data_IF_778994951484
#
_entry.id   IF_778994951484
#
_cell.length_a   1.000
_cell.length_b   1.000
_cell.length_c   1.000
_cell.angle_alpha   90.00
_cell.angle_beta   90.00
_cell.angle_gamma   90.00
#
_symmetry.space_group_name_H-M   'P 1'
#
loop_
_entity.id
_entity.type
_entity.pdbx_description
1 polymer ?
#
# COMPACT_ATOMS: atom_id res chain seq x y z
N UNK A 1 -13.79 6.79 -13.30
CA UNK A 1 -13.23 6.04 -12.56
C UNK A 1 -13.60 4.90 -11.98
N UNK A 2 -12.71 3.89 -12.31
CA UNK A 2 -13.08 2.26 -12.09
C UNK A 2 -12.01 1.93 -11.07
N UNK A 3 -12.29 1.76 -9.93
CA UNK A 3 -10.93 1.78 -8.56
C UNK A 3 -10.68 0.24 -8.40
N UNK A 4 -9.96 -0.69 -8.15
CA UNK A 4 -9.22 -1.75 -8.03
C UNK A 4 -8.60 -1.73 -6.61
N UNK A 5 -9.09 -2.52 -5.46
CA UNK A 5 -8.76 -2.90 -4.41
C UNK A 5 -8.15 -3.53 -4.31
N UNK A 6 -6.75 -3.45 -3.98
CA UNK A 6 -5.67 -4.95 -3.88
C UNK A 6 -5.99 -5.07 -2.60
N UNK A 7 -6.06 -6.38 -2.58
CA UNK A 7 -6.08 -7.06 -0.80
C UNK A 7 -4.81 -8.12 -0.78
N UNK A 8 -3.78 -8.08 -0.44
CA UNK A 8 -2.87 -9.47 0.77
C UNK A 8 -3.45 -9.85 1.34
N UNK A 9 -3.29 -11.40 0.89
CA UNK A 9 -3.92 -12.30 2.22
C UNK A 9 -2.97 -13.46 2.55
N UNK A 10 -2.92 -13.73 3.62
CA UNK A 10 -2.14 -14.58 4.17
C UNK A 10 -3.05 -15.46 5.51
N UNK A 11 -3.57 -16.19 5.87
CA UNK A 11 -4.71 -16.29 6.64
C UNK A 11 -5.75 -15.69 7.71
N UNK A 12 -6.69 -14.92 6.64
CA UNK A 12 -7.42 -13.80 6.75
C UNK A 12 -8.98 -14.08 6.27
N UNK A 13 -9.53 -15.27 6.52
CA UNK A 13 -10.36 -15.88 6.02
C UNK A 13 -11.71 -15.84 7.15
N UNK A 14 -11.43 -15.17 8.06
CA UNK A 14 -12.43 -14.42 8.83
C UNK A 14 -13.02 -13.51 9.05
N UNK A 15 -12.21 -12.15 7.99
CA UNK A 15 -12.15 -10.94 7.43
C UNK A 15 -12.72 -11.22 6.05
N UNK A 16 -12.11 -11.79 4.83
CA UNK A 16 -12.23 -11.82 3.89
C UNK A 16 -13.89 -11.17 3.30
N UNK A 17 -14.88 -12.42 3.60
CA UNK A 17 -16.07 -12.23 3.36
C UNK A 17 -16.43 -10.79 4.20
N UNK A 18 -16.56 -10.36 4.82
CA UNK A 18 -17.30 -9.02 5.40
C UNK A 18 -16.19 -7.70 5.05
N UNK A 19 -15.55 -8.22 4.39
CA UNK A 19 -14.30 -6.77 4.09
C UNK A 19 -14.53 -6.54 3.05
N UNK A 20 -15.06 -8.04 1.60
CA UNK A 20 -15.40 -8.09 0.77
C UNK A 20 -16.89 -7.22 0.31
N UNK A 21 -17.76 -7.89 1.32
CA UNK A 21 -19.33 -6.92 1.11
C UNK A 21 -18.99 -5.63 1.76
N UNK A 22 -18.51 -5.11 2.17
CA UNK A 22 -18.71 -3.93 3.09
C UNK A 22 -17.74 -3.15 1.34
N UNK A 23 -16.89 -3.68 0.93
CA UNK A 23 -16.19 -2.79 -0.23
C UNK A 23 -16.99 -2.79 -1.27
N UNK A 24 -17.97 -3.68 -1.67
CA UNK A 24 -18.14 -3.66 -2.96
C UNK A 24 -19.74 -2.69 -3.02
N UNK A 25 -19.90 -2.71 -1.60
CA UNK A 25 -21.30 -1.83 -1.14
C UNK A 25 -20.98 -0.22 -1.27
N UNK A 26 -20.07 0.40 -0.91
CA UNK A 26 -19.74 1.40 -1.15
C UNK A 26 -19.53 2.57 -2.10
N UNK A 27 -19.26 1.65 -3.48
CA UNK A 27 -19.89 2.11 -4.68
C UNK A 27 -20.10 0.88 -5.73
N UNK A 28 -20.47 1.08 -6.68
CA UNK A 28 -20.89 -0.53 -7.94
C UNK A 28 -19.52 -0.13 -8.64
N UNK A 29 -19.03 0.81 -9.00
CA UNK A 29 -17.82 0.60 -9.79
C UNK A 29 -16.82 0.21 -9.01
N UNK A 30 -16.28 -0.15 -8.09
CA UNK A 30 -15.38 -0.64 -6.99
C UNK A 30 -15.13 -2.08 -7.39
N UNK A 31 -14.18 -2.46 -7.94
CA UNK A 31 -13.63 -4.01 -8.38
C UNK A 31 -12.90 -4.33 -6.87
N UNK A 32 -12.81 -5.29 -6.74
CA UNK A 32 -11.55 -5.98 -5.41
C UNK A 32 -10.66 -7.12 -5.72
N UNK A 33 -9.56 -7.45 -6.34
CA UNK A 33 -8.71 -8.27 -6.48
C UNK A 33 -8.14 -8.87 -5.06
N UNK A 34 -8.25 -10.18 -4.77
CA UNK A 34 -7.60 -10.49 -3.55
C UNK A 34 -6.38 -11.22 -3.76
N UNK A 35 -5.21 -11.01 -3.33
CA UNK A 35 -3.81 -11.47 -4.01
C UNK A 35 -3.64 -12.38 -2.53
N UNK A 36 -3.96 -13.95 -2.80
CA UNK A 36 -3.58 -14.78 -1.73
C UNK A 36 -2.15 -15.71 -2.13
N UNK A 37 -1.58 -15.53 -0.80
CA UNK A 37 -0.08 -16.09 -0.54
C UNK A 37 -0.38 -17.55 -0.09
N UNK A 38 -1.12 -18.31 -1.10
CA UNK A 38 -1.63 -19.86 -0.73
C UNK A 38 -1.79 -20.26 0.52
N UNK A 39 -3.04 -19.51 1.40
CA UNK A 39 -3.26 -19.33 2.84
C UNK A 39 -3.83 -20.84 3.39
N UNK A 40 -3.38 -21.67 3.96
CA UNK A 40 -3.41 -22.96 4.54
C UNK A 40 -5.17 -22.75 5.62
N UNK A 41 -5.42 -22.21 5.86
CA UNK A 41 -6.65 -21.92 6.11
C UNK A 41 -7.94 -21.77 5.40
N UNK A 42 -7.84 -21.99 4.05
CA UNK A 42 -8.79 -21.70 3.00
C UNK A 42 -9.43 -20.83 2.53
N UNK A 43 -8.40 -19.35 2.96
CA UNK A 43 -8.49 -17.83 2.36
C UNK A 43 -9.05 -18.37 1.16
N UNK A 44 -7.73 -18.80 -0.02
CA UNK A 44 -8.29 -18.79 -1.10
C UNK A 44 -9.24 -19.17 -1.83
N UNK A 45 -9.95 -20.60 -1.13
CA UNK A 45 -10.97 -21.38 -1.56
C UNK A 45 -12.35 -19.86 -1.19
N UNK A 46 -12.22 -19.66 0.03
CA UNK A 46 -13.15 -18.30 0.51
C UNK A 46 -13.60 -17.35 -0.69
N UNK A 47 -11.99 -16.93 -1.08
CA UNK A 47 -11.81 -16.07 -2.11
C UNK A 47 -12.34 -16.08 -3.93
N UNK A 48 -12.10 -17.58 -4.01
CA UNK A 48 -12.96 -18.71 -5.40
C UNK A 48 -14.60 -17.95 -5.10
N UNK A 49 -15.13 -18.42 -4.40
CA UNK A 49 -16.48 -18.78 -4.02
C UNK A 49 -17.08 -17.31 -4.26
N UNK A 50 -16.18 -16.24 -3.24
CA UNK A 50 -16.78 -14.55 -3.70
C UNK A 50 -16.66 -14.65 -5.35
N UNK A 51 -15.28 -14.79 -5.56
CA UNK A 51 -15.48 -14.55 -7.52
C UNK A 51 -16.52 -14.83 -8.28
N UNK A 52 -16.85 -16.27 -7.85
CA UNK A 52 -18.06 -17.08 -8.40
C UNK A 52 -19.64 -15.66 -8.35
N UNK A 53 -19.62 -15.55 -7.15
CA UNK A 53 -20.74 -14.98 -6.81
C UNK A 53 -20.61 -13.12 -7.33
N UNK A 54 -19.50 -12.58 -7.76
CA UNK A 54 -19.39 -11.24 -8.22
C UNK A 54 -18.39 -10.96 -9.13
N UNK A 55 -18.64 -10.64 -10.59
CA UNK A 55 -18.02 -10.03 -11.60
C UNK A 55 -17.11 -9.15 -11.16
N UNK A 56 -17.16 -8.27 -10.38
CA UNK A 56 -16.32 -7.21 -9.13
C UNK A 56 -15.08 -7.80 -8.58
N UNK A 57 -14.97 -9.01 -8.01
CA UNK A 57 -14.46 -9.97 -7.30
C UNK A 57 -13.63 -10.53 -8.22
N UNK A 58 -11.72 -10.33 -7.83
CA UNK A 58 -10.66 -10.50 -8.53
C UNK A 58 -10.05 -11.42 -7.68
N UNK A 59 -9.33 -13.11 -8.17
CA UNK A 59 -8.45 -13.78 -7.51
C UNK A 59 -7.26 -13.78 -8.23
N UNK A 60 -5.98 -13.61 -7.59
CA UNK A 60 -4.72 -14.22 -7.88
C UNK A 60 -4.08 -14.37 -6.75
N UNK A 61 -3.92 -16.27 -6.68
CA UNK A 61 -3.32 -17.36 -6.20
C UNK A 61 -1.87 -17.08 -6.52
N UNK A 62 -1.01 -17.14 -5.95
CA UNK A 62 0.46 -17.35 -5.70
C UNK A 62 0.90 -18.31 -5.32
N UNK A 63 1.99 -18.91 -5.33
CA UNK A 63 2.48 -20.15 -5.13
C UNK A 63 2.81 -20.32 -3.48
N UNK A 64 3.07 -19.05 -2.67
CA UNK A 64 2.88 -18.75 -1.29
C UNK A 64 3.64 -17.87 -0.37
N UNK A 65 3.92 -17.36 0.40
CA UNK A 65 4.40 -16.27 1.25
C UNK A 65 5.32 -15.65 0.81
N UNK A 66 5.58 -15.04 -0.51
CA UNK A 66 6.97 -14.50 -1.14
C UNK A 66 6.82 -12.73 -0.94
N UNK A 67 5.90 -12.57 -0.02
CA UNK A 67 6.37 -11.23 1.05
C UNK A 67 5.31 -10.05 0.21
N UNK A 68 5.35 -8.76 1.59
CA UNK A 68 3.90 -7.99 0.85
C UNK A 68 4.23 -7.27 -0.35
N UNK A 69 5.44 -6.66 -0.60
CA UNK A 69 5.79 -5.77 -1.88
C UNK A 69 5.44 -6.54 -2.69
N UNK A 70 5.77 -7.51 -2.73
CA UNK A 70 5.63 -8.83 -4.37
C UNK A 70 4.24 -9.02 -4.45
N UNK A 71 3.32 -9.01 -3.76
CA UNK A 71 1.78 -9.38 -3.68
C UNK A 71 1.20 -8.12 -4.23
N UNK A 72 1.79 -6.83 -3.65
CA UNK A 72 0.80 -5.66 -4.32
C UNK A 72 1.80 -5.67 -5.77
N UNK A 73 3.27 -5.62 -5.83
CA UNK A 73 3.49 -5.53 -7.46
C UNK A 73 3.10 -6.26 -8.49
N UNK A 74 2.61 -7.96 -8.21
CA UNK A 74 1.82 -8.85 -8.95
C UNK A 74 0.19 -7.95 -9.08
N UNK A 75 -0.34 -7.56 -7.81
CA UNK A 75 -1.81 -7.17 -7.62
C UNK A 75 -2.33 -5.73 -8.42
N UNK A 76 -0.77 -5.20 -8.63
CA UNK A 76 -0.54 -3.65 -9.42
C UNK A 76 -0.86 -4.08 -10.76
N UNK A 77 -0.39 -5.13 -11.01
CA UNK A 77 -0.31 -5.31 -13.05
C UNK A 77 -1.69 -6.03 -13.12
N UNK A 78 -2.22 -6.89 -12.28
CA UNK A 78 -3.25 -7.25 -12.55
C UNK A 78 -4.79 -6.27 -12.54
N UNK A 79 -4.01 -5.65 -11.76
CA UNK A 79 -5.43 -4.14 -11.64
C UNK A 79 -5.20 -3.36 -13.09
N UNK A 80 -3.86 -3.04 -13.53
CA UNK A 80 -4.05 -2.31 -14.83
C UNK A 80 -4.60 -3.13 -15.47
N UNK A 81 -4.06 -4.33 -15.54
CA UNK A 81 -4.54 -5.46 -16.52
C UNK A 81 -6.69 -5.16 -17.01
N UNK A 82 -6.95 -5.54 -15.79
CA UNK A 82 -8.15 -5.18 -15.48
C UNK A 82 -8.81 -4.06 -15.74
N UNK A 83 -7.98 -2.73 -16.41
CA UNK A 83 -8.37 -1.58 -16.68
C UNK A 83 -8.80 -0.62 -15.61
N UNK A 84 -8.27 -0.72 -14.46
CA UNK A 84 -8.08 0.10 -13.38
C UNK A 84 -7.89 1.38 -13.23
N UNK A 85 -8.69 2.82 -13.38
CA UNK A 85 -8.29 3.83 -13.51
C UNK A 85 -7.50 4.38 -12.41
N UNK A 86 -7.47 3.66 -10.76
CA UNK A 86 -6.82 3.55 -9.68
C UNK A 86 -6.88 2.55 -9.11
N UNK A 87 -5.59 1.99 -8.22
CA UNK A 87 -5.45 1.23 -7.50
C UNK A 87 -5.11 1.58 -6.02
N UNK A 88 -5.73 0.90 -5.58
CA UNK A 88 -5.96 1.19 -3.97
C UNK A 88 -5.18 -0.54 -3.10
N UNK A 89 -4.51 0.13 -2.72
CA UNK A 89 -3.35 -0.64 -1.71
C UNK A 89 -4.54 -0.74 -0.27
N UNK A 90 -4.98 -1.70 0.29
CA UNK A 90 -5.57 -2.06 1.64
C UNK A 90 -5.45 -3.55 2.26
N UNK A 91 -4.61 -3.43 3.59
CA UNK A 91 -4.83 -4.59 4.51
C UNK A 91 -6.00 -5.34 4.71
N UNK A 92 -6.15 -6.52 4.88
CA UNK A 92 -7.40 -7.38 4.56
C UNK A 92 -8.22 -7.81 5.97
N UNK A 93 -6.95 -6.48 6.94
CA UNK A 93 -7.71 -7.52 8.67
C UNK A 93 -8.11 -6.25 9.83
N UNK A 94 -8.75 -5.40 8.89
CA UNK A 94 -9.67 -4.21 9.28
C UNK A 94 -8.95 -3.10 9.79
N UNK A 95 -7.32 -3.01 10.47
CA UNK A 95 -6.59 -2.26 10.66
C UNK A 95 -7.10 -1.14 9.34
N UNK A 96 -7.46 -1.07 8.82
CA UNK A 96 -7.73 -0.07 7.58
C UNK A 96 -9.56 -0.06 7.21
N UNK A 97 -10.04 0.97 7.53
CA UNK A 97 -11.76 1.51 6.87
C UNK A 97 -11.51 1.50 5.87
N UNK A 98 -12.40 0.61 5.39
CA UNK A 98 -12.99 0.75 4.12
C UNK A 98 -13.72 2.07 3.45
N UNK A 99 -14.46 2.44 5.07
CA UNK A 99 -15.22 3.69 4.76
C UNK A 99 -14.43 5.35 4.29
N UNK A 100 -13.16 5.08 4.28
CA UNK A 100 -12.19 6.32 4.20
C UNK A 100 -12.32 6.25 2.32
N UNK A 101 -12.49 4.96 1.58
CA UNK A 101 -12.15 4.51 0.18
C UNK A 101 -12.92 5.83 -0.50
N UNK A 102 -14.11 6.49 -0.37
CA UNK A 102 -15.28 7.06 -1.15
C UNK A 102 -14.22 8.47 -1.14
N UNK A 103 -13.61 8.67 0.50
CA UNK A 103 -12.40 9.98 0.54
C UNK A 103 -11.32 9.97 -0.70
N UNK A 104 -10.59 8.87 -0.65
CA UNK A 104 -9.53 8.48 -1.43
C UNK A 104 -10.56 8.92 -2.93
N UNK A 105 -11.31 8.26 -3.21
CA UNK A 105 -11.99 8.36 -4.60
C UNK A 105 -11.88 10.08 -5.14
N UNK A 106 -12.34 10.91 -4.46
CA UNK A 106 -12.72 12.35 -4.47
C UNK A 106 -11.32 12.88 -4.53
N UNK A 107 -10.46 12.32 -3.70
CA UNK A 107 -9.15 13.14 -3.54
C UNK A 107 -8.06 12.80 -5.05
N UNK A 108 -7.98 11.76 -5.57
CA UNK A 108 -8.07 11.45 -6.86
C UNK A 108 -8.16 12.38 -8.14
N UNK A 109 -8.93 13.65 -8.32
CA UNK A 109 -9.38 14.65 -8.53
C UNK A 109 -8.14 15.74 -8.34
N UNK A 110 -7.34 15.81 -7.54
CA UNK A 110 -6.59 16.36 -7.11
C UNK A 110 -5.21 16.16 -6.83
N UNK A 111 -4.93 14.92 -6.33
CA UNK A 111 -3.89 14.23 -5.86
C UNK A 111 -3.44 13.00 -7.55
N UNK A 112 -2.40 12.62 -7.68
CA UNK A 112 -2.51 11.23 -8.29
C UNK A 112 -1.59 10.14 -7.74
N UNK A 113 -1.27 10.18 -6.05
CA UNK A 113 -0.96 9.53 -4.94
C UNK A 113 -2.10 10.02 -3.60
N UNK A 114 -2.79 9.07 -3.10
CA UNK A 114 -3.15 9.56 -1.75
C UNK A 114 -3.40 8.92 -0.91
N UNK A 115 -2.33 9.45 -0.10
CA UNK A 115 -1.96 8.29 0.95
C UNK A 115 -3.04 8.62 2.42
N UNK A 116 -3.71 6.99 3.30
CA UNK A 116 -4.29 7.15 4.26
C UNK A 116 -2.74 7.45 5.45
N UNK A 117 -3.04 9.10 5.91
CA UNK A 117 -1.92 8.99 7.13
C UNK A 117 -2.38 9.09 8.76
N UNK A 118 -1.37 8.23 9.55
CA UNK A 118 -1.66 8.05 10.89
C UNK A 118 -1.07 9.47 11.58
N UNK A 119 -0.30 10.65 10.96
CA UNK A 119 0.27 11.07 11.52
C UNK A 119 -0.03 13.13 11.24
N UNK A 120 -1.04 12.77 10.15
CA UNK A 120 -1.35 13.90 9.50
C UNK A 120 -1.77 15.29 10.10
N UNK A 121 -2.73 15.08 11.11
CA UNK A 121 -3.11 15.97 12.39
C UNK A 121 -2.76 15.48 13.24
N UNK A 122 -1.71 14.65 13.80
CA UNK A 122 -1.47 14.31 15.45
C UNK A 122 -1.21 12.61 14.96
N UNK A 123 -1.41 11.99 16.35
CA UNK A 123 -1.01 10.05 15.89
C UNK A 123 -2.43 9.95 16.76
N UNK A 124 -3.19 9.29 15.68
CA UNK A 124 -4.18 8.37 15.26
C UNK A 124 -4.11 7.13 14.95
N UNK A 125 -3.03 6.31 16.19
CA UNK A 125 -3.32 4.93 16.09
C UNK A 125 -3.57 4.33 17.25
N UNK A 126 -4.70 3.30 17.56
CA UNK A 126 -5.21 2.61 18.91
C UNK A 126 -4.37 1.46 18.82
N UNK A 127 -4.27 0.90 20.15
CA UNK A 127 -4.16 -0.38 20.46
C UNK A 127 -1.85 -0.61 20.65
N UNK A 128 -1.46 0.14 19.97
CA UNK A 128 0.37 0.05 19.46
C UNK A 128 1.09 0.10 20.82
N UNK A 129 1.52 -0.45 21.32
CA UNK A 129 2.93 -0.46 22.43
C UNK A 129 3.25 1.01 21.63
N UNK A 130 3.57 1.92 22.89
CA UNK A 130 4.63 3.10 22.81
C UNK A 130 5.67 2.89 22.04
N UNK A 131 6.54 1.55 21.93
CA UNK A 131 7.49 1.35 21.40
C UNK A 131 7.22 1.36 19.56
N UNK A 132 6.26 0.51 19.42
CA UNK A 132 5.63 0.45 18.11
C UNK A 132 5.58 1.93 17.73
N UNK A 133 5.10 2.78 18.14
CA UNK A 133 4.14 4.09 17.70
C UNK A 133 5.68 4.86 17.56
N UNK A 134 6.99 5.29 18.60
CA UNK A 134 7.62 5.59 18.26
C UNK A 134 8.43 5.04 17.18
N UNK A 135 8.88 3.99 17.15
CA UNK A 135 9.88 3.68 16.27
C UNK A 135 9.19 4.02 14.58
N UNK A 136 7.77 3.61 14.11
CA UNK A 136 7.17 4.42 13.44
C UNK A 136 7.03 5.38 12.48
N UNK A 137 6.92 6.50 13.73
CA UNK A 137 7.02 7.98 13.91
C UNK A 137 8.41 8.30 13.12
N UNK A 138 9.21 8.30 14.56
CA UNK A 138 10.53 8.49 13.95
C UNK A 138 11.34 7.60 12.61
N UNK A 139 10.86 6.55 11.81
CA UNK A 139 10.95 5.98 10.81
C UNK A 139 10.48 6.63 9.75
N UNK A 140 9.01 7.32 10.01
CA UNK A 140 8.59 8.65 8.74
C UNK A 140 9.60 9.54 8.76
N UNK A 141 9.74 10.24 10.02
CA UNK A 141 10.45 12.00 10.58
C UNK A 141 11.80 11.71 9.86
N UNK A 142 12.74 10.50 9.79
CA UNK A 142 13.93 9.98 9.31
C UNK A 142 13.90 10.13 7.86
N UNK A 143 12.84 9.28 7.79
CA UNK A 143 12.72 9.12 5.73
C UNK A 143 12.26 10.47 5.30
N UNK A 144 11.65 11.48 5.97
CA UNK A 144 11.40 12.85 5.38
C UNK A 144 12.78 13.31 5.25
N UNK A 145 13.53 13.66 6.27
CA UNK A 145 14.98 14.48 6.21
C UNK A 145 15.77 14.01 5.18
N UNK A 146 16.00 12.66 5.23
CA UNK A 146 16.84 12.17 4.10
C UNK A 146 16.26 12.18 2.55
N UNK A 147 15.36 12.08 2.72
CA UNK A 147 14.78 12.17 1.16
C UNK A 147 14.30 13.68 0.76
N UNK A 148 13.97 14.54 1.64
CA UNK A 148 13.20 15.59 1.16
C UNK A 148 11.21 15.62 1.13
N UNK A 149 11.27 14.44 1.41
CA UNK A 149 9.62 14.49 1.10
C UNK A 149 8.86 14.75 1.98
N UNK A 150 7.73 15.69 2.28
CA UNK A 150 6.93 16.65 2.56
C UNK A 150 5.80 15.58 2.97
N UNK A 151 5.44 13.95 2.83
CA UNK A 151 5.00 13.19 4.08
C UNK A 151 4.71 13.05 4.83
N UNK A 152 3.25 13.11 5.78
CA UNK A 152 3.92 12.69 7.14
C UNK A 152 4.14 11.29 7.27
N UNK A 153 2.76 10.49 6.80
CA UNK A 153 3.40 8.96 6.86
C UNK A 153 3.87 8.52 5.95
N UNK A 154 5.15 8.16 6.08
CA UNK A 154 6.09 7.34 4.69
C UNK A 154 5.68 6.16 5.03
N UNK A 155 5.64 5.72 5.84
CA UNK A 155 5.11 4.34 6.08
C UNK A 155 3.75 3.21 5.90
N UNK A 156 2.63 4.05 5.59
CA UNK A 156 1.00 3.88 5.29
C UNK A 156 1.14 2.88 4.11
N UNK A 157 0.59 1.41 4.74
CA UNK A 157 0.24 0.73 3.37
C UNK A 157 -1.08 0.83 3.02
N UNK A 158 -2.35 2.28 3.38
CA UNK A 158 -3.25 2.33 2.84
C UNK A 158 -3.12 3.75 1.93
N UNK A 159 -3.39 3.40 0.61
CA UNK A 159 -2.57 4.51 -0.56
C UNK A 159 -3.53 3.76 -1.44
N UNK A 160 -4.27 5.39 -2.90
CA UNK A 160 -5.04 5.13 -3.61
C UNK A 160 -4.02 5.71 -4.70
N UNK A 161 -3.27 4.93 -5.78
CA UNK A 161 -2.57 4.82 -6.71
C UNK A 161 -3.49 5.54 -8.10
N UNK A 162 -3.59 6.60 -8.89
CA UNK A 162 -4.04 6.79 -10.18
C UNK A 162 -3.28 5.71 -11.44
N UNK A 163 -3.60 5.44 -12.41
CA UNK A 163 -2.98 4.36 -13.44
C UNK A 163 -2.08 4.57 -13.38
N UNK A 164 -1.76 6.09 -14.03
CA UNK A 164 -0.31 6.69 -14.66
C UNK A 164 0.94 6.78 -13.79
N UNK A 165 0.48 6.89 -12.32
CA UNK A 165 1.86 6.93 -11.19
C UNK A 165 2.67 5.35 -11.22
N UNK A 166 1.42 3.92 -11.64
CA UNK A 166 1.93 2.84 -11.18
C UNK A 166 2.67 2.51 -12.46
N UNK A 167 1.99 3.13 -13.99
CA UNK A 167 2.55 2.58 -15.52
C UNK A 167 3.96 3.58 -15.22
N UNK A 168 3.92 4.62 -14.67
CA UNK A 168 5.66 5.47 -14.97
C UNK A 168 6.32 4.96 -13.81
N UNK A 169 6.51 4.17 -13.00
CA UNK A 169 7.25 3.53 -11.84
C UNK A 169 7.35 2.14 -12.60
N UNK A 170 8.82 1.88 -12.59
CA UNK A 170 9.18 0.50 -12.99
C UNK A 170 9.17 -0.52 -12.00
N UNK A 171 7.56 -1.30 -11.56
CA UNK A 171 7.96 -1.94 -10.59
C UNK A 171 8.60 -3.56 -10.91
N UNK A 172 9.14 -3.79 -11.94
CA UNK A 172 10.60 -4.86 -12.05
C UNK A 172 11.62 -4.48 -11.27
N UNK A 173 12.07 -3.54 -10.98
CA UNK A 173 13.24 -2.99 -10.04
C UNK A 173 13.01 -2.38 -9.01
N UNK A 174 11.77 -3.01 -8.70
CA UNK A 174 11.02 -2.67 -6.85
C UNK A 174 11.44 -4.33 -6.02
N UNK A 175 12.86 -4.17 -5.46
CA UNK A 175 12.99 -5.14 -4.69
C UNK A 175 13.13 -5.05 -3.30
N UNK A 176 12.02 -3.60 -2.93
CA UNK A 176 11.84 -4.03 -1.57
C UNK A 176 10.69 -4.54 -0.90
N UNK A 177 10.60 -4.10 0.42
CA UNK A 177 9.62 -5.31 0.94
C UNK A 177 8.91 -4.46 2.30
N UNK A 178 7.94 -4.32 2.46
CA UNK A 178 7.49 -4.48 3.93
C UNK A 178 7.22 -2.66 4.29
N UNK A 179 7.40 -2.29 4.65
CA UNK A 179 7.66 -0.16 5.60
C UNK A 179 8.74 0.00 4.03
N UNK A 180 9.96 -0.71 3.63
CA UNK A 180 10.46 -0.04 2.44
C UNK A 180 10.42 0.29 1.42
N UNK A 181 9.26 -1.33 0.95
CA UNK A 181 8.40 -0.74 -0.20
C UNK A 181 7.81 0.35 -0.09
N UNK A 182 7.00 0.93 0.87
CA UNK A 182 5.83 1.66 1.28
C UNK A 182 6.56 3.26 1.10
N UNK A 183 7.71 3.02 1.40
CA UNK A 183 9.14 4.25 1.41
C UNK A 183 9.29 4.64 -0.39
N UNK A 184 9.35 3.19 -0.76
CA UNK A 184 10.47 3.63 -2.08
C UNK A 184 8.83 3.48 -3.28
N UNK A 185 7.87 3.21 -3.25
CA UNK A 185 6.55 3.70 -3.71
C UNK A 185 6.12 5.18 -4.05
N UNK A 186 6.42 5.74 -2.22
CA UNK A 186 5.88 7.43 -1.94
C UNK A 186 6.95 8.09 -2.77
N UNK A 187 8.39 7.76 -2.40
CA UNK A 187 9.73 8.64 -3.02
C UNK A 187 9.40 8.41 -4.69
N UNK A 188 9.11 6.82 -5.29
CA UNK A 188 9.40 7.06 -6.78
C UNK A 188 8.15 7.67 -7.52
N UNK A 189 7.18 8.22 -7.00
CA UNK A 189 6.28 8.60 -7.09
C UNK A 189 6.46 10.38 -7.23
N UNK A 190 6.92 10.99 -6.01
CA UNK A 190 7.93 12.07 -6.20
C UNK A 190 8.22 12.46 -7.15
N UNK A 191 9.57 11.74 -6.82
CA UNK A 191 10.63 11.68 -7.81
C UNK A 191 9.99 11.61 -9.55
N UNK A 192 8.85 10.97 -10.12
CA UNK A 192 8.39 11.06 -10.70
C UNK A 192 7.35 12.00 -11.30
N UNK A 193 7.90 12.96 -10.27
CA UNK A 193 6.87 14.76 -10.20
C UNK A 193 5.16 14.63 -10.07
N UNK A 194 4.79 13.15 -9.73
CA UNK A 194 3.28 13.60 -9.36
C UNK A 194 3.10 14.16 -7.98
N UNK A 195 1.75 14.08 -7.95
CA UNK A 195 1.42 15.25 -7.12
C UNK A 195 0.49 14.18 -5.64
N UNK A 196 1.11 14.20 -4.28
CA UNK A 196 0.56 12.94 -3.52
C UNK A 196 -0.03 14.30 -2.33
N UNK A 197 -1.09 13.75 -1.75
CA UNK A 197 -1.51 14.10 -0.86
C UNK A 197 -2.13 13.18 0.49
N UNK A 198 -2.91 13.44 1.09
CA UNK A 198 -2.69 12.68 2.68
C UNK A 198 -3.93 13.04 2.77
N UNK A 199 -5.15 11.83 3.67
CA UNK A 199 -6.11 11.96 4.00
C UNK A 199 -5.59 11.51 5.32
N UNK A 200 -6.14 11.87 6.97
CA UNK A 200 -6.48 11.59 8.01
C UNK A 200 -6.71 9.74 8.25
N UNK A 201 -6.43 8.92 8.62
CA UNK A 201 -7.02 7.72 9.09
C UNK A 201 -6.75 7.14 10.77
N UNK A 202 -7.80 6.41 11.29
CA UNK A 202 -7.48 6.19 12.43
C UNK A 202 -7.14 4.39 12.15
N UNK A 203 -5.88 4.56 12.44
CA UNK A 203 -5.47 2.62 12.10
C UNK A 203 -5.62 2.39 13.79
N UNK A 204 -6.46 0.53 13.61
CA UNK A 204 -6.47 0.30 14.98
C UNK A 204 -5.91 -1.31 14.50
N UNK A 205 -4.84 -1.79 15.62
CA UNK A 205 -4.45 -2.75 15.62
C UNK A 205 -5.11 -4.09 16.28
N UNK A 206 -5.55 -4.75 15.58
CA UNK A 206 -6.46 -5.50 15.54
C UNK A 206 -5.92 -7.40 16.41
N UNK A 207 -4.62 -7.14 15.81
CA UNK A 207 -3.91 -8.30 16.88
C UNK A 207 -3.43 -7.95 17.79
N UNK A 208 -3.31 -8.77 19.36
CA UNK A 208 -2.58 -8.58 20.07
C UNK A 208 -1.14 -9.02 20.21
N UNK A 209 -0.33 -8.68 19.29
CA UNK A 209 1.12 -9.64 19.30
C UNK A 209 2.10 -9.00 19.19
N UNK A 210 3.39 -9.55 19.82
CA UNK A 210 4.41 -8.83 19.76
C UNK A 210 5.01 -8.32 18.40
N UNK A 211 5.53 -7.26 18.04
CA UNK A 211 5.92 -6.25 16.31
C UNK A 211 7.23 -7.81 15.90
N UNK A 212 6.38 -7.70 14.32
CA UNK A 212 7.25 -8.38 13.86
C UNK A 212 8.61 -8.23 13.00
N UNK A 213 8.90 -6.42 13.95
CA UNK A 213 9.89 -5.81 13.79
C UNK A 213 11.19 -6.26 14.34
N UNK A 214 12.10 -6.80 13.45
CA UNK A 214 13.91 -7.43 13.78
C UNK A 214 14.82 -6.06 13.60
N UNK A 215 15.69 -6.18 14.51
CA UNK A 215 16.69 -4.96 14.08
C UNK A 215 17.23 -5.32 12.72
N UNK A 216 16.96 -6.51 11.67
CA UNK A 216 17.49 -6.69 10.39
C UNK A 216 16.47 -5.54 9.33
N UNK A 217 15.54 -5.85 9.74
CA UNK A 217 14.13 -4.95 8.79
C UNK A 217 14.58 -3.88 9.28
N UNK A 218 14.87 -3.31 10.14
CA UNK A 218 15.23 -1.38 10.79
C UNK A 218 16.32 -1.21 10.00
N UNK A 219 18.06 -2.23 9.74
CA UNK A 219 18.73 -1.31 8.90
C UNK A 219 18.58 -1.61 7.92
N UNK A 220 17.81 -2.28 7.13
CA UNK A 220 16.87 -2.68 5.81
C UNK A 220 16.70 -1.52 5.23
N UNK A 221 15.39 -1.24 5.87
CA UNK A 221 14.88 0.50 5.79
C UNK A 221 15.57 1.46 5.73
N UNK A 222 16.54 1.55 6.77
CA UNK A 222 17.72 2.90 6.56
C UNK A 222 18.70 2.72 5.46
N UNK A 223 19.16 1.61 5.16
CA UNK A 223 20.28 1.51 3.99
C UNK A 223 18.96 1.69 2.33
N UNK A 224 17.76 1.48 2.66
CA UNK A 224 17.23 1.55 1.66
C UNK A 224 16.71 2.97 1.29
N UNK A 225 16.33 3.76 2.14
CA UNK A 225 16.49 5.53 2.12
C UNK A 225 17.40 6.06 1.84
N UNK A 226 18.49 5.49 1.98
CA UNK A 226 19.92 6.26 1.60
C UNK A 226 20.21 5.81 0.33
N UNK A 227 19.85 4.42 -0.26
CA UNK A 227 19.92 3.99 -1.74
C UNK A 227 19.11 5.07 -3.02
N UNK A 228 17.89 5.05 -2.36
CA UNK A 228 16.61 6.18 -3.18
C UNK A 228 17.13 7.27 -2.93
N UNK A 229 17.87 8.00 -2.33
CA UNK A 229 18.07 9.26 -2.16
C UNK A 229 20.15 9.26 -3.03
N UNK A 230 20.81 8.68 -3.24
CA UNK A 230 21.91 8.82 -3.53
C UNK A 230 21.60 8.49 -5.56
N UNK A 231 20.65 7.12 -5.09
CA UNK A 231 20.66 6.52 -6.60
C UNK A 231 19.81 7.51 -7.41
N UNK A 232 18.90 8.53 -6.96
CA UNK A 232 18.51 9.75 -7.55
C UNK A 232 19.28 10.69 -7.82
N UNK A 233 19.96 11.34 -7.11
CA UNK A 233 21.34 11.98 -7.12
C UNK A 233 22.27 12.02 -8.32
N UNK A 234 22.25 10.70 -8.19
CA UNK A 234 23.20 9.90 -9.17
C UNK A 234 22.16 9.88 -10.81
N UNK A 235 21.20 9.49 -10.74
CA UNK A 235 20.15 10.01 -12.25
C UNK A 235 20.03 11.54 -12.28
N UNK A 236 19.97 12.05 -11.30
CA UNK A 236 20.17 13.73 -11.97
C UNK A 236 21.79 14.31 -12.11
N UNK A 237 22.56 13.73 -11.65
CA UNK A 237 23.68 13.59 -12.38
C UNK A 237 24.43 13.35 -13.60
N UNK A 238 23.88 11.96 -13.97
CA UNK A 238 24.51 11.33 -15.01
C UNK A 238 23.11 11.47 -16.04
N UNK A 239 21.56 11.44 -15.74
CA UNK A 239 20.60 11.47 -16.57
C UNK A 239 20.10 13.01 -17.23
N UNK A 240 20.78 14.26 -17.06
CA UNK A 240 20.82 15.42 -17.38
C UNK A 240 20.91 15.58 -18.80
N UNK A 241 20.38 14.54 -19.77
CA UNK A 241 20.39 14.73 -21.09
C UNK A 241 19.12 13.80 -21.83
N UNK A 242 18.28 14.34 -21.62
CA UNK A 242 16.95 14.39 -22.99
C UNK A 242 16.27 15.31 -22.75
N UNK A 243 16.69 16.13 -24.19
CA UNK A 243 15.39 17.11 -24.08
C UNK A 243 13.99 16.49 -24.97
#
# INVERSE_FOLDING_TARGET
MKPVVVIPTYNERDNLERLTHQILALDERVHLLVVDDNSPDGTGALADRLAAESERVHVLHRAGKLGLGSAYREGFRIALDLGADCVVEMDADFSHDPEILPIFFREMERYDLVIGSRYLNGVSVVNWPLRRLMLSYFASVYTRVITGLTISDCTSGFKCFRREVLEAIDLDQIRSDGYSFQVEMNYRCVEAGFRVGEVPIIFIDRHAGTSKMSKKIVREAVVMVWKLKLGSLARGLFGGKRG
#
